data_IF_717371190316
#
_entry.id   IF_717371190316
#
_cell.length_a   1.000
_cell.length_b   1.000
_cell.length_c   1.000
_cell.angle_alpha   90.00
_cell.angle_beta   90.00
_cell.angle_gamma   90.00
#
_symmetry.space_group_name_H-M   'P 1'
#
loop_
_entity.id
_entity.type
_entity.pdbx_description
1 polymer ?
#
# COMPACT_ATOMS: atom_id res chain seq x y z
N UNK A 1 14.29 -25.69 0.87
CA UNK A 1 13.05 -24.91 1.63
C UNK A 1 12.54 -24.48 0.54
N UNK A 2 11.40 -24.28 0.34
CA UNK A 2 10.39 -23.96 -0.44
C UNK A 2 9.94 -22.87 0.22
N UNK A 3 9.77 -21.31 -0.27
CA UNK A 3 9.82 -19.75 0.05
C UNK A 3 9.26 -18.93 -0.65
N UNK A 4 8.30 -18.42 -0.28
CA UNK A 4 8.14 -16.56 -1.11
C UNK A 4 8.69 -15.75 -0.43
N UNK A 5 8.38 -14.41 -1.59
CA UNK A 5 8.70 -12.89 -1.08
C UNK A 5 8.57 -12.42 0.11
N UNK A 6 8.89 -11.84 0.90
CA UNK A 6 8.59 -11.30 2.36
C UNK A 6 8.16 -10.06 2.05
N UNK A 7 7.42 -8.95 2.90
CA UNK A 7 7.95 -7.35 2.92
C UNK A 7 9.03 -7.63 4.19
N UNK A 8 10.07 -6.50 4.05
CA UNK A 8 10.69 -6.17 4.76
C UNK A 8 10.30 -5.24 6.37
N UNK A 9 10.31 -5.61 7.19
CA UNK A 9 9.83 -4.41 7.99
C UNK A 9 10.42 -3.85 8.78
N UNK A 10 10.81 -2.60 9.15
CA UNK A 10 11.43 -1.84 10.10
C UNK A 10 11.28 -2.22 11.82
N UNK A 11 12.15 -2.27 12.25
CA UNK A 11 12.37 -2.73 13.69
C UNK A 11 11.11 -2.40 14.73
N UNK A 12 10.64 -1.22 13.95
CA UNK A 12 9.52 -0.94 14.94
C UNK A 12 8.39 -1.61 15.12
N UNK A 13 8.24 -1.84 13.53
CA UNK A 13 6.80 -2.11 12.90
C UNK A 13 6.65 -3.93 12.50
N UNK A 14 7.79 -4.76 13.03
CA UNK A 14 7.59 -5.74 13.04
C UNK A 14 6.76 -6.79 13.91
N UNK A 15 6.08 -7.78 13.21
CA UNK A 15 4.67 -8.30 13.35
C UNK A 15 4.59 -9.04 14.51
N UNK A 16 3.93 -8.87 15.83
CA UNK A 16 3.94 -9.48 16.54
C UNK A 16 4.31 -8.71 18.03
N UNK A 17 5.57 -7.08 18.04
CA UNK A 17 5.56 -6.72 18.27
C UNK A 17 4.86 -4.79 18.43
N UNK A 18 3.54 -4.96 18.07
CA UNK A 18 2.46 -3.74 17.45
C UNK A 18 1.43 -4.36 18.33
N UNK A 19 0.30 -3.32 18.89
CA UNK A 19 -0.61 -3.27 19.47
C UNK A 19 -1.66 -4.24 18.17
N UNK A 20 -1.82 -3.70 17.20
CA UNK A 20 -2.22 -4.91 16.12
C UNK A 20 -1.43 -5.15 14.65
N UNK A 21 -1.59 -6.22 14.49
CA UNK A 21 -1.00 -6.37 13.13
C UNK A 21 -2.01 -7.32 12.22
N UNK A 22 -2.40 -6.83 10.86
CA UNK A 22 -3.43 -7.40 9.36
C UNK A 22 -2.23 -7.77 8.64
N UNK A 23 -2.72 -8.90 7.76
CA UNK A 23 -2.53 -9.40 6.14
C UNK A 23 -3.42 -9.87 5.48
N UNK A 24 -2.85 -9.66 4.41
CA UNK A 24 -4.19 -9.78 3.38
C UNK A 24 -3.41 -10.31 1.91
N UNK A 25 -3.60 -11.22 1.33
CA UNK A 25 -3.06 -11.81 -0.13
C UNK A 25 -4.13 -12.06 -1.13
N UNK A 26 -3.81 -12.08 -2.38
CA UNK A 26 -4.85 -12.52 -3.08
C UNK A 26 -3.95 -12.79 -4.72
N UNK A 27 -4.03 -14.12 -4.93
CA UNK A 27 -3.29 -14.42 -6.32
C UNK A 27 -4.19 -14.46 -7.50
N UNK A 28 -4.18 -13.77 -8.45
CA UNK A 28 -5.17 -13.82 -9.80
C UNK A 28 -4.60 -14.04 -10.94
N UNK A 29 -4.93 -14.81 -11.70
CA UNK A 29 -4.38 -15.00 -12.86
C UNK A 29 -4.69 -14.13 -13.66
N UNK A 30 -4.45 -13.77 -14.68
CA UNK A 30 -4.43 -12.45 -16.10
C UNK A 30 -4.40 -11.40 -15.49
N UNK A 31 -4.48 -10.98 -14.08
CA UNK A 31 -4.49 -9.33 -14.31
C UNK A 31 -3.22 -9.08 -14.56
N UNK A 32 -3.33 -7.60 -15.23
CA UNK A 32 -2.30 -6.88 -15.71
C UNK A 32 -1.52 -5.93 -14.32
N UNK A 33 -0.35 -6.31 -14.12
CA UNK A 33 0.71 -6.15 -12.95
C UNK A 33 0.80 -4.49 -13.49
N UNK A 34 1.07 -4.17 -14.76
CA UNK A 34 1.21 -2.34 -14.92
C UNK A 34 0.48 -1.73 -14.54
N UNK A 35 -1.43 -2.16 -14.42
CA UNK A 35 -2.36 -1.30 -14.40
C UNK A 35 -2.46 -1.38 -12.71
N UNK A 36 -2.50 -2.60 -12.35
CA UNK A 36 -2.85 -2.77 -10.78
C UNK A 36 -1.51 -1.76 -9.83
N UNK A 37 -0.27 -2.16 -10.08
CA UNK A 37 0.75 -0.79 -9.92
C UNK A 37 0.33 0.71 -9.91
N UNK A 38 -0.09 1.05 -11.41
CA UNK A 38 -0.64 2.49 -11.45
C UNK A 38 -1.98 2.41 -10.18
N UNK A 39 -2.98 1.88 -10.43
CA UNK A 39 -3.84 2.45 -9.61
C UNK A 39 -3.58 2.44 -8.52
N UNK A 40 -2.59 1.57 -7.53
CA UNK A 40 -2.14 1.12 -6.39
C UNK A 40 -0.93 2.96 -5.78
N UNK A 41 -0.26 3.08 -6.45
CA UNK A 41 0.55 4.22 -6.60
C UNK A 41 -0.16 5.40 -6.70
N UNK A 42 -1.09 5.82 -7.49
CA UNK A 42 -2.11 7.14 -8.05
C UNK A 42 -3.59 7.04 -6.73
N UNK A 43 -3.16 7.91 -5.56
CA UNK A 43 -4.44 8.12 -4.72
C UNK A 43 -5.47 8.47 -5.30
N UNK A 44 -5.38 9.29 -6.65
CA UNK A 44 -6.96 9.87 -6.85
C UNK A 44 -7.74 8.94 -7.72
N UNK A 45 -7.30 7.49 -7.63
CA UNK A 45 -7.95 6.26 -8.02
C UNK A 45 -8.74 5.21 -6.89
N UNK A 46 -8.10 5.61 -5.35
CA UNK A 46 -8.20 5.08 -4.27
C UNK A 46 -9.80 5.02 -4.01
N UNK A 47 -10.25 6.08 -3.93
CA UNK A 47 -12.23 6.28 -3.84
C UNK A 47 -13.14 5.87 -5.03
N UNK A 48 -12.41 5.55 -6.11
CA UNK A 48 -13.12 5.06 -7.71
C UNK A 48 -13.31 3.22 -7.12
N UNK A 49 -12.44 2.88 -6.65
CA UNK A 49 -12.16 1.12 -5.80
C UNK A 49 -12.25 0.30 -4.69
N UNK A 50 -12.22 1.60 -3.77
CA UNK A 50 -12.40 1.42 -2.61
C UNK A 50 -13.11 2.03 -1.50
N UNK A 51 -14.24 1.80 -0.81
CA UNK A 51 -15.46 2.53 -0.23
C UNK A 51 -15.19 2.87 1.18
N UNK A 52 -13.79 2.99 1.27
CA UNK A 52 -13.68 3.42 2.72
C UNK A 52 -12.34 4.69 2.38
N UNK A 53 -12.28 4.90 1.32
CA UNK A 53 -11.04 6.17 1.03
C UNK A 53 -11.58 7.20 0.73
N UNK A 54 -11.43 8.39 0.11
CA UNK A 54 -12.16 9.86 0.35
C UNK A 54 -11.16 10.64 -0.12
N UNK A 55 -11.31 12.26 -0.15
CA UNK A 55 -10.76 13.24 -0.30
C UNK A 55 -8.65 13.22 -0.46
N UNK A 56 -8.02 13.20 -1.12
CA UNK A 56 -6.60 13.00 -0.96
C UNK A 56 -6.13 14.72 -1.62
N UNK A 57 -5.07 15.17 -0.90
CA UNK A 57 -4.26 16.09 -0.96
C UNK A 57 -2.65 16.02 -0.99
N UNK A 58 -1.71 15.69 -2.22
CA UNK A 58 -0.67 15.79 -2.58
C UNK A 58 0.54 16.96 -1.74
N UNK A 59 0.82 16.78 -0.90
CA UNK A 59 2.23 18.14 0.19
C UNK A 59 3.49 17.85 -0.86
N UNK A 60 3.84 18.99 -1.45
CA UNK A 60 5.24 19.11 -1.95
C UNK A 60 5.88 19.63 -0.96
N UNK A 61 7.35 18.88 -0.85
CA UNK A 61 8.29 19.42 -0.46
C UNK A 61 8.45 20.97 -0.38
N UNK A 62 8.75 21.51 -1.44
CA UNK A 62 8.76 23.17 -1.35
C UNK A 62 7.93 24.04 -0.30
N UNK A 63 6.42 23.31 0.32
CA UNK A 63 5.88 23.82 1.13
C UNK A 63 6.15 24.20 2.59
N UNK A 64 7.26 23.49 2.80
CA UNK A 64 7.69 22.88 3.99
C UNK A 64 9.19 24.28 4.20
N UNK A 65 9.55 24.70 3.64
CA UNK A 65 10.40 26.19 3.91
C UNK A 65 9.76 27.53 4.06
N UNK A 66 8.59 28.22 4.43
CA UNK A 66 8.20 29.24 4.70
C UNK A 66 7.62 29.23 6.19
#
# INVERSE_FOLDING_TARGET
MTTMNAIQWPKKWTPGETDNFVSNEVIVKGLDFNKVVQHLRDASHWEKYYKNSGNIHHVSSRQYHS
#
